data_IF_693362624806
#
_entry.id   IF_693362624806
#
_cell.length_a   1.000
_cell.length_b   1.000
_cell.length_c   1.000
_cell.angle_alpha   90.00
_cell.angle_beta   90.00
_cell.angle_gamma   90.00
#
_symmetry.space_group_name_H-M   'P 1'
#
loop_
_entity.id
_entity.type
_entity.pdbx_description
1 polymer ?
#
# COMPACT_ATOMS: atom_id res chain seq x y z
N UNK A 1 -12.08 13.50 -20.83
CA UNK A 1 -10.72 14.09 -20.01
C UNK A 1 -9.94 13.72 -20.88
N UNK A 2 -8.58 14.39 -21.57
CA UNK A 2 -7.58 14.74 -22.20
C UNK A 2 -6.42 13.56 -21.71
N UNK A 3 -6.72 13.74 -20.77
CA UNK A 3 -5.23 12.82 -19.83
C UNK A 3 -5.76 11.65 -19.42
N UNK A 4 -7.38 11.02 -19.08
CA UNK A 4 -7.93 10.10 -18.92
C UNK A 4 -7.61 9.18 -20.37
N UNK A 5 -8.16 10.16 -21.28
CA UNK A 5 -8.00 9.34 -23.26
C UNK A 5 -6.81 9.01 -23.11
N UNK A 6 -5.58 9.76 -22.81
CA UNK A 6 -4.21 9.30 -22.96
C UNK A 6 -4.13 8.04 -21.75
N UNK A 7 -4.71 7.53 -21.00
CA UNK A 7 -4.90 6.12 -19.79
C UNK A 7 -3.70 6.79 -19.30
N UNK A 8 -4.07 8.15 -18.75
CA UNK A 8 -3.45 8.35 -17.59
C UNK A 8 -4.52 8.13 -16.45
N UNK A 9 -4.14 7.55 -15.09
CA UNK A 9 -4.97 6.92 -13.92
C UNK A 9 -5.56 8.37 -13.52
N UNK A 10 -6.79 8.66 -13.50
CA UNK A 10 -7.32 9.77 -12.56
C UNK A 10 -6.54 10.25 -11.00
N UNK A 11 -6.02 9.00 -10.64
CA UNK A 11 -5.63 9.14 -9.16
C UNK A 11 -4.37 9.81 -9.42
N UNK A 12 -3.20 9.63 -10.40
CA UNK A 12 -2.12 10.39 -10.85
C UNK A 12 -2.51 12.34 -10.93
N UNK A 13 -3.73 12.04 -11.62
CA UNK A 13 -4.04 13.36 -12.16
C UNK A 13 -4.22 14.29 -10.78
N UNK A 14 -4.88 13.66 -9.63
CA UNK A 14 -5.65 14.13 -8.23
C UNK A 14 -4.74 13.73 -7.21
N UNK A 15 -3.49 12.99 -7.33
CA UNK A 15 -2.64 12.58 -6.47
C UNK A 15 -2.65 11.60 -5.36
N UNK A 16 -4.05 11.33 -4.98
CA UNK A 16 -4.73 10.35 -4.31
C UNK A 16 -5.62 9.08 -4.84
N UNK A 17 -5.47 7.97 -4.02
CA UNK A 17 -6.19 6.83 -4.75
C UNK A 17 -6.65 6.92 -2.94
N UNK A 18 -7.75 6.37 -2.94
CA UNK A 18 -8.83 5.34 -1.93
C UNK A 18 -8.96 4.18 -2.43
N UNK A 19 -8.02 3.11 -0.80
CA UNK A 19 -8.07 1.82 -1.26
C UNK A 19 -8.43 1.51 0.20
N UNK A 20 -9.47 0.52 0.67
CA UNK A 20 -9.39 -0.34 2.10
C UNK A 20 -9.71 0.73 2.63
N UNK A 21 -10.42 1.73 2.19
CA UNK A 21 -11.03 3.06 3.21
C UNK A 21 -9.99 4.18 3.42
N UNK A 22 -8.91 4.09 2.83
CA UNK A 22 -7.57 4.98 3.33
C UNK A 22 -7.37 5.55 2.07
N UNK A 23 -6.66 6.86 2.46
CA UNK A 23 -6.13 7.88 1.27
C UNK A 23 -4.90 8.02 1.42
N UNK A 24 -4.25 7.13 0.37
CA UNK A 24 -2.76 6.91 -0.35
C UNK A 24 -2.85 8.06 -1.09
N UNK A 25 -1.46 8.34 -1.21
CA UNK A 25 -0.58 9.40 -1.74
C UNK A 25 0.04 8.52 -2.35
N UNK A 26 -0.84 8.78 -3.92
CA UNK A 26 0.12 8.30 -5.48
C UNK A 26 0.63 9.34 -6.51
N UNK A 27 1.22 8.71 -7.38
CA UNK A 27 1.80 9.75 -8.55
C UNK A 27 2.42 8.43 -9.76
N UNK A 28 2.99 9.67 -10.52
CA UNK A 28 3.80 9.05 -11.92
C UNK A 28 5.05 8.39 -10.82
N UNK A 29 5.36 7.34 -11.71
CA UNK A 29 6.18 5.84 -10.67
C UNK A 29 5.94 5.09 -10.10
N UNK A 30 4.70 5.11 -9.40
CA UNK A 30 4.26 4.12 -8.47
C UNK A 30 2.61 3.44 -8.90
N UNK A 31 2.45 2.44 -8.84
CA UNK A 31 1.69 1.70 -9.33
C UNK A 31 0.29 1.99 -7.99
N UNK A 32 -1.35 2.17 -8.99
CA UNK A 32 -1.85 2.51 -8.68
C UNK A 32 -2.88 1.35 -7.98
N UNK A 33 -2.82 1.31 -6.46
CA UNK A 33 -3.53 0.05 -6.03
C UNK A 33 -5.06 0.10 -6.73
N UNK A 34 -5.71 -1.05 -7.24
CA UNK A 34 -6.75 -1.48 -7.64
C UNK A 34 -7.76 -2.19 -7.08
N UNK A 35 -9.01 -2.04 -7.34
CA UNK A 35 -10.14 -2.61 -5.97
C UNK A 35 -10.02 -3.92 -6.32
N UNK A 36 -10.01 -4.42 -7.30
CA UNK A 36 -9.84 -6.06 -6.88
C UNK A 36 -7.99 -6.24 -6.25
N UNK A 37 -7.84 -5.64 -5.99
CA UNK A 37 -6.46 -6.06 -4.97
C UNK A 37 -7.05 -6.00 -3.25
N UNK A 38 -8.06 -5.49 -3.26
CA UNK A 38 -8.83 -5.78 -1.63
C UNK A 38 -9.03 -7.09 -1.64
N UNK A 39 -9.53 -7.72 -3.13
CA UNK A 39 -9.31 -9.81 -2.53
C UNK A 39 -8.06 -10.30 -1.77
N UNK A 40 -6.82 -9.62 -1.93
CA UNK A 40 -6.00 -10.15 -1.44
C UNK A 40 -5.73 -9.58 0.35
N UNK A 41 -6.62 -8.54 0.88
CA UNK A 41 -6.56 -8.40 2.29
C UNK A 41 -8.15 -9.09 2.46
N UNK A 42 -8.85 -9.32 2.35
CA UNK A 42 -10.19 -9.70 2.21
C UNK A 42 -9.66 -11.76 2.64
N UNK A 43 -9.01 -12.03 1.77
CA UNK A 43 -8.22 -13.72 1.50
C UNK A 43 -7.29 -13.90 3.27
N UNK A 44 -6.46 -12.56 3.34
CA UNK A 44 -5.62 -12.73 4.41
C UNK A 44 -6.68 -12.78 5.22
N UNK A 45 -7.51 -12.19 5.88
CA UNK A 45 -8.42 -12.01 6.67
C UNK A 45 -9.43 -13.60 7.38
N UNK A 46 -9.51 -13.79 5.84
CA UNK A 46 -10.25 -15.22 5.93
C UNK A 46 -8.95 -16.53 6.33
N UNK A 47 -8.09 -16.24 5.96
CA UNK A 47 -6.91 -17.55 6.43
C UNK A 47 -6.38 -17.29 8.45
N UNK A 48 -6.06 -16.00 8.38
CA UNK A 48 -6.29 -15.22 9.72
C UNK A 48 -7.23 -15.00 10.28
N UNK A 49 -8.44 -15.59 11.04
CA UNK A 49 -9.62 -14.91 11.59
C UNK A 49 -9.10 -13.68 12.49
N UNK A 50 -8.20 -14.23 13.62
CA UNK A 50 -8.19 -13.26 14.95
C UNK A 50 -7.26 -12.29 14.10
N UNK A 51 -8.00 -11.13 14.38
CA UNK A 51 -7.74 -9.52 14.01
C UNK A 51 -6.28 -9.13 14.95
N UNK A 52 -6.02 -9.89 16.35
CA UNK A 52 -4.96 -9.54 17.41
C UNK A 52 -4.18 -10.28 16.85
N UNK A 53 -3.86 -11.45 16.53
CA UNK A 53 -2.73 -11.60 15.77
C UNK A 53 -1.82 -11.40 15.74
N UNK A 54 -0.51 -11.33 16.51
CA UNK A 54 1.15 -10.70 16.37
C UNK A 54 1.67 -11.46 14.76
N UNK A 55 1.16 -10.81 13.70
CA UNK A 55 1.58 -11.17 12.53
C UNK A 55 2.78 -10.38 11.82
N UNK A 56 4.11 -10.96 11.27
CA UNK A 56 5.28 -10.46 10.62
C UNK A 56 4.46 -10.12 9.07
N UNK A 57 4.16 -9.46 8.50
CA UNK A 57 4.12 -9.22 7.38
C UNK A 57 5.04 -8.39 6.27
N UNK A 58 5.77 -9.24 5.65
CA UNK A 58 6.55 -9.15 4.35
C UNK A 58 5.91 -8.46 2.95
N UNK A 59 6.17 -7.19 2.34
CA UNK A 59 5.63 -6.97 0.83
C UNK A 59 6.70 -6.81 0.11
N UNK A 60 6.85 -7.68 -0.96
CA UNK A 60 7.88 -7.15 -2.25
C UNK A 60 7.30 -6.88 -3.44
N UNK A 61 8.03 -5.47 -3.31
CA UNK A 61 7.48 -4.55 -4.53
C UNK A 61 6.18 -3.35 -3.72
N UNK A 62 6.43 -2.83 -2.68
CA UNK A 62 5.64 -2.22 -2.19
C UNK A 62 4.54 -1.29 -2.67
N UNK A 63 5.06 -0.42 -3.70
CA UNK A 63 4.44 0.38 -4.52
C UNK A 63 3.90 1.81 -3.76
N UNK A 64 2.81 2.04 -3.67
CA UNK A 64 2.19 3.24 -2.23
C UNK A 64 2.68 2.17 -1.34
N UNK A 65 2.53 1.36 -0.93
CA UNK A 65 2.23 0.64 0.18
C UNK A 65 1.05 0.48 0.58
N UNK A 66 0.00 0.09 -0.27
CA UNK A 66 -1.21 0.00 -0.23
C UNK A 66 -1.96 -1.13 0.50
N UNK A 67 -1.08 -2.05 -0.22
CA UNK A 67 -1.74 -3.58 0.54
C UNK A 67 -0.91 -3.91 2.09
N UNK A 68 0.25 -3.51 2.18
CA UNK A 68 1.44 -3.83 3.46
C UNK A 68 0.38 -2.92 4.38
N UNK A 69 -0.15 -1.76 4.23
CA UNK A 69 -0.93 -0.51 5.14
C UNK A 69 -1.99 -1.02 5.58
N UNK A 70 -2.61 -1.64 4.66
CA UNK A 70 -4.55 -1.80 4.43
C UNK A 70 -4.23 -3.11 5.60
N UNK A 71 -3.44 -4.11 5.15
CA UNK A 71 -3.02 -5.32 6.38
C UNK A 71 -2.69 -4.66 7.78
N UNK A 72 -2.16 -4.11 7.61
CA UNK A 72 -1.56 -3.57 8.99
C UNK A 72 -2.89 -2.93 10.52
N UNK A 73 -3.56 -2.28 9.48
CA UNK A 73 -5.23 -2.01 9.90
C UNK A 73 -5.71 -2.69 10.21
N UNK A 74 -5.95 -4.08 9.73
CA UNK A 74 -6.99 -5.25 10.00
C UNK A 74 -6.40 -5.62 11.15
N UNK A 75 -4.83 -6.01 10.96
CA UNK A 75 -4.26 -6.79 11.73
C UNK A 75 -3.55 -5.38 13.05
N UNK A 76 -4.21 -5.42 13.81
CA UNK A 76 -4.04 -4.34 14.89
C UNK A 76 -2.43 -4.83 15.41
N UNK A 77 -1.95 -5.71 15.64
CA UNK A 77 -0.99 -6.07 16.29
C UNK A 77 0.22 -6.80 15.51
N UNK A 78 -0.43 -6.35 14.58
CA UNK A 78 0.96 -6.82 13.09
C UNK A 78 2.08 -5.83 13.07
N UNK A 79 3.33 -6.62 12.41
CA UNK A 79 4.40 -5.10 12.30
C UNK A 79 4.65 -5.56 10.86
N UNK A 80 5.21 -4.75 9.59
CA UNK A 80 4.91 -5.05 8.39
C UNK A 80 6.61 -4.73 7.98
N UNK A 81 7.02 -5.40 6.72
CA UNK A 81 8.01 -4.73 6.00
C UNK A 81 7.84 -4.68 4.30
N UNK A 82 7.57 -3.25 3.88
CA UNK A 82 7.89 -2.95 2.52
C UNK A 82 9.39 -2.99 1.78
N UNK A 83 9.09 -3.77 0.68
CA UNK A 83 10.54 -3.84 0.01
C UNK A 83 10.32 -3.08 -1.65
N UNK A 84 11.10 -2.02 -1.96
CA UNK A 84 10.60 -1.44 -3.00
C UNK A 84 12.42 -0.68 -3.63
N UNK A 85 11.73 -1.17 -4.89
CA UNK A 85 13.37 -0.73 -5.75
C UNK A 85 13.37 0.35 -6.44
N UNK A 86 11.84 1.03 -7.08
CA UNK A 86 12.21 2.50 -7.52
C UNK A 86 11.86 3.26 -6.59
N UNK A 87 13.17 4.79 -6.09
CA UNK A 87 13.16 5.43 -5.66
C UNK A 87 11.84 6.22 -5.19
N UNK A 88 11.50 6.47 -6.50
CA UNK A 88 9.63 7.43 -6.84
C UNK A 88 8.75 6.24 -5.43
N UNK A 89 8.67 5.26 -5.62
CA UNK A 89 7.58 4.26 -5.20
C UNK A 89 7.67 4.46 -3.94
N UNK A 90 8.96 4.17 -3.41
CA UNK A 90 9.46 3.86 -2.02
C UNK A 90 8.91 5.13 -1.33
N UNK A 91 9.56 6.16 -2.05
CA UNK A 91 9.00 7.87 -1.44
C UNK A 91 7.73 8.06 -1.33
N UNK A 92 6.30 7.41 -1.87
CA UNK A 92 5.47 7.70 -1.46
C UNK A 92 5.15 7.02 -0.37
N UNK A 93 5.53 5.32 -0.38
CA UNK A 93 5.34 4.40 0.51
C UNK A 93 5.35 4.36 1.27
N UNK A 94 6.80 5.36 2.04
CA UNK A 94 7.51 5.54 3.59
C UNK A 94 6.41 6.96 3.53
N UNK A 95 5.76 7.93 3.08
CA UNK A 95 5.09 8.93 3.22
C UNK A 95 3.90 8.18 3.75
N UNK A 96 2.68 7.36 3.12
CA UNK A 96 2.26 6.91 3.29
C UNK A 96 1.93 6.09 4.63
N UNK A 97 3.08 5.09 4.99
CA UNK A 97 3.57 4.59 5.81
C UNK A 97 3.27 5.72 7.18
N UNK A 98 3.94 6.60 7.34
CA UNK A 98 4.54 7.27 8.29
C UNK A 98 2.51 8.00 8.48
N UNK A 99 1.91 8.60 7.63
CA UNK A 99 1.07 8.84 8.18
C UNK A 99 -0.64 8.26 8.26
N UNK A 100 -0.15 6.85 8.04
CA UNK A 100 -1.21 6.09 8.38
C UNK A 100 -1.28 4.55 9.02
N UNK A 101 -0.23 4.50 9.41
CA UNK A 101 0.20 3.41 10.47
C UNK A 101 1.26 4.07 11.24
N UNK A 102 2.45 4.69 11.08
CA UNK A 102 3.04 5.14 12.04
C UNK A 102 4.55 3.62 12.00
N UNK A 103 4.70 3.45 13.16
CA UNK A 103 6.22 2.77 13.43
C UNK A 103 6.35 1.19 13.29
N UNK A 104 4.83 0.60 13.15
CA UNK A 104 4.34 -0.63 12.56
C UNK A 104 4.84 -0.89 11.25
N UNK A 105 5.25 -0.08 10.23
CA UNK A 105 5.45 0.05 8.72
C UNK A 105 6.71 -0.13 8.49
N UNK A 106 7.58 -0.58 8.18
CA UNK A 106 8.84 0.00 7.32
C UNK A 106 9.36 -0.86 6.01
N UNK A 107 9.25 0.60 5.39
CA UNK A 107 9.56 0.60 4.26
C UNK A 107 11.07 0.69 3.61
N UNK A 108 11.70 -0.18 2.78
CA UNK A 108 12.83 -0.46 2.71
C UNK A 108 13.18 0.08 1.14
N UNK A 109 13.96 0.91 0.94
CA UNK A 109 14.74 0.62 -0.76
C UNK A 109 15.62 -0.37 -0.97
N UNK A 110 15.32 -1.43 -1.44
CA UNK A 110 16.22 -2.43 -1.93
C UNK A 110 15.30 -2.80 -3.32
N UNK A 111 16.50 -3.84 -3.88
CA UNK A 111 16.45 -4.82 -5.07
C UNK A 111 16.80 -6.18 -4.62
N UNK A 112 15.82 -7.04 -5.24
CA UNK A 112 16.36 -8.15 -5.07
C UNK A 112 15.83 -9.19 -6.26
#
# INVERSE_FOLDING_TARGET
MARREKREPIAYILGRKEFWSLDFEVGPGVLVPRPDTETLIEEAIRLVPDRSAPLRIADLGAGSGAILIAALKEFSHATGIGFEASPQAYDYASRNAARLIGARAEIRLAEW
#
